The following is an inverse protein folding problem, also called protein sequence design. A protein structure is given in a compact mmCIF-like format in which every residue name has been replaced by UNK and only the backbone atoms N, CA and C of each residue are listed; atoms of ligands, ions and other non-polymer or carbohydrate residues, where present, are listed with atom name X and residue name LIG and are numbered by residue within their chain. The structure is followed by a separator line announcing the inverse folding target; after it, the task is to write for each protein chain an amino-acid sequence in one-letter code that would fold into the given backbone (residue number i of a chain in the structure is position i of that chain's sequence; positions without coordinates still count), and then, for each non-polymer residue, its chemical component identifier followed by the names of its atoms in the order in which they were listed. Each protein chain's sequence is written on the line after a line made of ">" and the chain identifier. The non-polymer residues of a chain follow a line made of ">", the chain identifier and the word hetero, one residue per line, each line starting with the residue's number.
data_IF_320827861160
#
_entry.id   IF_320827861160
#
_cell.length_a   1.000
_cell.length_b   1.000
_cell.length_c   1.000
_cell.angle_alpha   90.00
_cell.angle_beta   90.00
_cell.angle_gamma   90.00
#
_symmetry.space_group_name_H-M   'P 1'
#
loop_
_entity.id
_entity.type
_entity.pdbx_description
1 polymer ?
#
# COMPACT_ATOMS: atom_id res chain seq x y z
N UNK A 1 52.45 72.74 -11.42
CA UNK A 1 52.23 74.19 -11.22
C UNK A 1 50.61 74.58 -11.69
N UNK A 2 49.99 75.04 -10.35
CA UNK A 2 49.95 75.01 -8.86
C UNK A 2 48.80 74.49 -8.16
N UNK A 3 48.90 74.45 -7.48
CA UNK A 3 48.18 74.28 -6.15
C UNK A 3 46.86 74.95 -6.21
N UNK A 4 45.58 74.40 -5.55
CA UNK A 4 44.83 75.38 -4.46
C UNK A 4 44.02 74.40 -3.39
N UNK A 5 44.33 74.52 -2.35
CA UNK A 5 43.36 74.68 -0.97
C UNK A 5 41.80 75.08 -1.25
N UNK A 6 41.14 74.41 -0.72
CA UNK A 6 39.74 75.10 -0.29
C UNK A 6 39.58 73.73 1.03
N UNK A 7 39.16 74.05 2.20
CA UNK A 7 38.70 74.41 3.32
C UNK A 7 37.56 73.08 3.79
N UNK A 8 37.99 73.31 4.95
CA UNK A 8 36.81 71.97 5.82
C UNK A 8 35.98 72.40 6.06
N UNK A 9 34.60 72.09 6.16
CA UNK A 9 33.61 72.02 6.97
C UNK A 9 32.74 71.07 7.91
N UNK A 10 33.73 71.10 9.15
CA UNK A 10 32.69 70.08 9.62
C UNK A 10 31.47 69.89 10.46
N UNK A 11 30.45 69.52 9.99
CA UNK A 11 29.11 69.27 10.51
C UNK A 11 29.27 68.33 11.36
N UNK A 12 29.00 68.26 12.92
CA UNK A 12 28.65 67.28 13.87
C UNK A 12 26.92 66.88 13.62
N UNK A 13 27.05 65.62 13.71
CA UNK A 13 25.62 64.78 13.78
C UNK A 13 25.85 64.39 15.00
N UNK A 14 24.94 64.61 15.87
CA UNK A 14 24.54 63.79 17.33
C UNK A 14 23.45 62.79 17.20
N UNK A 15 24.10 61.26 17.52
CA UNK A 15 23.48 60.29 17.55
C UNK A 15 22.97 59.91 18.59
N UNK A 16 21.23 59.95 18.25
CA UNK A 16 20.35 60.00 18.95
C UNK A 16 20.12 58.70 19.14
N UNK A 17 20.26 57.62 20.53
CA UNK A 17 20.06 56.63 20.59
C UNK A 17 18.70 56.47 20.19
N UNK A 18 18.67 55.04 19.35
CA UNK A 18 16.57 54.71 19.17
C UNK A 18 16.95 53.03 19.64
N UNK A 19 17.06 53.21 20.85
CA UNK A 19 16.47 51.64 21.78
C UNK A 19 15.06 50.87 20.89
N UNK A 20 15.85 50.47 19.84
CA UNK A 20 14.95 48.84 18.86
C UNK A 20 14.41 47.36 19.99
N UNK A 21 13.41 48.15 20.16
CA UNK A 21 12.96 46.64 21.23
C UNK A 21 13.00 45.92 19.60
N UNK A 22 13.46 44.90 20.20
CA UNK A 22 13.64 43.40 19.16
C UNK A 22 12.70 42.90 19.75
N UNK A 23 11.56 42.49 19.32
CA UNK A 23 10.39 41.54 19.65
C UNK A 23 10.82 40.54 18.90
N UNK A 24 11.22 39.60 19.84
CA UNK A 24 11.49 37.87 19.50
C UNK A 24 9.94 37.02 19.13
N UNK A 25 9.46 37.06 18.13
CA UNK A 25 8.41 36.15 17.79
C UNK A 25 9.12 34.53 17.89
N UNK A 26 8.74 34.51 18.97
CA UNK A 26 9.38 32.87 20.01
C UNK A 26 7.79 32.27 18.54
N UNK A 27 8.47 31.81 17.29
CA UNK A 27 7.93 31.34 16.39
C UNK A 27 6.87 30.14 17.33
N UNK A 28 5.98 29.61 17.92
CA UNK A 28 5.45 28.18 18.23
C UNK A 28 5.21 27.57 16.78
N UNK A 29 6.61 26.86 16.81
CA UNK A 29 5.80 25.54 15.68
C UNK A 29 5.03 24.59 16.37
N UNK A 30 3.72 25.22 15.95
CA UNK A 30 2.35 23.83 16.04
C UNK A 30 3.48 22.80 15.38
N UNK A 31 3.90 21.69 16.80
CA UNK A 31 3.72 20.52 16.29
C UNK A 31 2.38 19.47 16.05
N UNK A 32 2.38 19.16 14.93
CA UNK A 32 1.48 18.46 14.67
C UNK A 32 0.94 17.46 15.85
N UNK A 33 -0.15 17.52 16.26
CA UNK A 33 -1.00 16.55 17.17
C UNK A 33 -1.03 15.43 16.63
N UNK A 34 0.16 14.91 16.46
CA UNK A 34 0.13 13.16 16.47
C UNK A 34 -0.86 12.20 16.13
N UNK A 35 -1.69 12.74 15.30
CA UNK A 35 -2.71 11.88 14.73
C UNK A 35 -2.69 10.41 15.45
N UNK A 36 -3.62 10.07 15.82
CA UNK A 36 -3.75 8.45 16.31
C UNK A 36 -3.23 7.43 15.30
N UNK A 37 -2.22 6.91 15.35
CA UNK A 37 -2.56 5.46 14.28
C UNK A 37 -3.88 4.97 14.20
N UNK A 38 -3.97 4.65 12.68
CA UNK A 38 -5.22 3.72 12.35
C UNK A 38 -4.92 2.90 10.85
N UNK A 39 -5.52 2.27 11.19
CA UNK A 39 -5.68 1.05 10.00
C UNK A 39 -6.94 0.69 9.04
N UNK A 40 -7.44 0.44 8.04
CA UNK A 40 -8.27 0.29 7.31
C UNK A 40 -8.02 -1.24 6.80
N UNK A 41 -9.29 -1.87 6.75
CA UNK A 41 -9.08 -3.23 6.55
C UNK A 41 -10.45 -3.22 5.73
N UNK A 42 -10.47 -4.09 4.32
CA UNK A 42 -11.37 -4.29 3.25
C UNK A 42 -11.85 -5.85 3.98
N UNK A 43 -12.99 -6.36 4.49
CA UNK A 43 -13.35 -7.50 4.62
C UNK A 43 -14.18 -8.26 3.23
N UNK A 44 -13.89 -9.28 2.89
CA UNK A 44 -14.60 -10.21 1.76
C UNK A 44 -15.15 -11.66 2.19
N UNK A 45 -16.45 -10.87 2.50
CA UNK A 45 -17.47 -12.33 2.44
C UNK A 45 -18.34 -12.59 1.81
N UNK A 46 -17.57 -12.50 0.33
CA UNK A 46 -18.00 -13.38 -0.86
C UNK A 46 -17.07 -14.59 -1.58
N UNK A 47 -16.47 -14.77 -0.99
CA UNK A 47 -15.30 -15.63 -1.45
C UNK A 47 -14.80 -16.48 -0.38
N UNK A 48 -15.18 -17.99 0.42
CA UNK A 48 -14.59 -18.69 1.48
C UNK A 48 -14.15 -19.34 0.93
N UNK A 49 -13.37 -20.69 2.19
CA UNK A 49 -13.37 -21.83 1.60
C UNK A 49 -14.01 -22.80 2.68
N UNK A 50 -14.73 -23.92 2.09
CA UNK A 50 -15.27 -24.73 2.41
C UNK A 50 -13.92 -25.66 3.11
N UNK A 51 -14.35 -26.57 4.17
CA UNK A 51 -13.74 -27.37 5.16
C UNK A 51 -12.81 -28.38 4.20
N UNK A 52 -13.28 -28.75 2.92
CA UNK A 52 -12.30 -29.25 1.87
C UNK A 52 -10.84 -28.39 1.48
N UNK A 53 -10.85 -26.86 2.23
CA UNK A 53 -9.78 -25.38 1.45
C UNK A 53 -10.40 -25.71 -0.18
N UNK A 54 -12.12 -25.55 -1.09
CA UNK A 54 -12.47 -25.32 -2.08
C UNK A 54 -12.77 -23.68 -1.82
N UNK A 55 -12.46 -22.99 -2.64
CA UNK A 55 -13.19 -21.63 -2.79
C UNK A 55 -14.69 -22.17 -3.10
N UNK A 56 -15.98 -21.26 -2.61
CA UNK A 56 -17.14 -21.31 -1.80
C UNK A 56 -17.59 -19.85 -2.07
N UNK A 57 -18.50 -19.37 -3.49
CA UNK A 57 -19.04 -18.05 -3.76
C UNK A 57 -20.28 -18.03 -2.85
N UNK A 58 -20.50 -16.35 -2.23
CA UNK A 58 -21.48 -16.26 -1.23
C UNK A 58 -21.91 -15.22 -1.99
N UNK A 59 -23.56 -15.19 -1.41
CA UNK A 59 -24.06 -13.94 -1.87
C UNK A 59 -23.59 -12.70 -1.29
N UNK A 60 -23.74 -11.21 -2.46
CA UNK A 60 -23.48 -9.77 -1.61
C UNK A 60 -23.86 -9.59 -0.70
N UNK A 61 -23.37 -8.63 -0.07
CA UNK A 61 -23.77 -7.45 0.92
C UNK A 61 -23.83 -7.61 2.68
N UNK A 62 -21.93 -8.86 2.97
CA UNK A 62 -21.84 -9.18 4.45
C UNK A 62 -20.34 -8.14 3.90
N UNK A 63 -19.74 -7.77 3.12
CA UNK A 63 -18.11 -6.77 2.93
C UNK A 63 -18.74 -6.05 3.94
N UNK A 64 -17.56 -5.26 4.09
CA UNK A 64 -17.32 -3.73 4.76
C UNK A 64 -15.74 -3.76 5.01
N UNK A 65 -15.67 -2.56 5.06
CA UNK A 65 -14.57 -1.72 5.27
C UNK A 65 -14.46 -1.20 6.56
N UNK A 66 -13.66 -1.47 7.56
CA UNK A 66 -13.12 -1.10 8.93
C UNK A 66 -12.05 -0.32 8.59
N UNK A 67 -12.47 0.74 10.19
CA UNK A 67 -11.37 1.69 10.57
C UNK A 67 -11.11 1.02 12.06
N UNK A 68 -9.90 0.53 12.12
CA UNK A 68 -9.23 0.38 13.69
C UNK A 68 -8.61 1.61 13.94
N UNK A 69 -8.70 1.71 15.52
CA UNK A 69 -7.95 2.42 16.31
C UNK A 69 -6.76 1.55 16.27
N UNK A 70 -5.67 1.93 16.24
CA UNK A 70 -4.21 1.53 16.63
C UNK A 70 -3.66 2.65 17.49
N UNK A 71 -3.92 3.04 18.62
CA UNK A 71 -3.38 4.13 19.70
C UNK A 71 -2.56 3.11 20.82
N UNK A 72 -2.85 1.93 20.97
CA UNK A 72 -1.51 0.89 21.29
C UNK A 72 -2.42 -0.73 20.14
N UNK A 73 -0.80 -0.97 19.24
CA UNK A 73 -0.92 -1.88 18.42
C UNK A 73 -1.24 -3.13 19.11
N UNK A 74 -0.56 -3.40 20.24
CA UNK A 74 -1.11 -4.97 20.58
C UNK A 74 -2.62 -5.14 21.13
N UNK A 75 -3.19 -4.03 21.11
CA UNK A 75 -4.88 -4.15 21.82
C UNK A 75 -5.72 -3.17 20.35
N UNK A 76 -5.40 -3.86 19.54
CA UNK A 76 -6.23 -2.61 18.84
C UNK A 76 -7.62 -2.78 18.55
N UNK A 77 -8.59 -1.46 18.36
CA UNK A 77 -9.96 -1.19 18.51
C UNK A 77 -10.81 -1.30 16.90
N UNK A 78 -12.28 -1.83 16.78
CA UNK A 78 -12.49 -1.49 15.60
C UNK A 78 -13.32 0.06 16.08
N UNK A 79 -12.83 1.09 15.12
CA UNK A 79 -13.18 2.40 15.45
C UNK A 79 -14.85 2.67 15.31
N UNK A 80 -14.99 2.15 13.43
CA UNK A 80 -15.86 2.15 12.58
C UNK A 80 -16.02 1.24 11.57
N UNK A 81 -17.15 0.68 11.14
CA UNK A 81 -17.46 -0.32 10.10
C UNK A 81 -18.36 0.35 8.94
N UNK A 82 -18.07 0.54 7.66
CA UNK A 82 -18.84 0.63 6.93
C UNK A 82 -19.22 -0.56 5.95
N UNK A 83 -20.98 -0.52 5.70
CA UNK A 83 -21.02 -1.39 4.51
C UNK A 83 -20.99 -1.34 3.07
N UNK A 84 -19.51 -1.47 3.00
CA UNK A 84 -18.99 -1.51 1.51
C UNK A 84 -18.26 -2.58 1.20
N UNK A 85 -18.39 -2.72 -0.19
CA UNK A 85 -18.24 -3.81 -0.93
C UNK A 85 -16.55 -3.64 -1.11
N UNK A 86 -15.51 -4.99 -1.14
CA UNK A 86 -14.48 -5.65 -1.03
C UNK A 86 -14.26 -7.09 -1.54
N UNK A 87 -12.96 -7.33 -2.38
CA UNK A 87 -12.46 -8.36 -2.78
C UNK A 87 -11.17 -8.59 -2.84
N UNK A 88 -10.95 -10.26 -2.20
CA UNK A 88 -9.84 -10.51 -2.19
C UNK A 88 -9.18 -11.00 -3.38
N UNK A 89 -9.70 -11.37 -4.24
CA UNK A 89 -9.82 -11.07 -5.38
C UNK A 89 -9.05 -9.76 -6.15
N UNK A 90 -7.72 -9.96 -6.32
CA UNK A 90 -6.32 -9.06 -6.19
C UNK A 90 -5.21 -9.20 -5.38
N UNK A 91 -3.95 -8.65 -5.62
CA UNK A 91 -3.44 -8.45 -4.31
C UNK A 91 -4.11 -7.41 -2.88
N UNK A 92 -3.66 -7.74 -2.14
CA UNK A 92 -4.25 -7.04 -0.57
C UNK A 92 -3.99 -5.32 -0.88
N UNK A 93 -4.29 -4.33 -1.62
CA UNK A 93 -3.81 -3.90 -1.99
C UNK A 93 -4.54 -2.51 -2.43
N UNK A 94 -5.80 -3.02 -2.58
CA UNK A 94 -7.38 -2.27 -3.14
C UNK A 94 -7.51 -0.85 -2.39
N UNK A 95 -6.73 -1.02 -1.19
CA UNK A 95 -7.54 0.37 -0.20
C UNK A 95 -6.08 1.27 0.08
N UNK A 96 -6.20 2.41 0.10
CA UNK A 96 -4.69 3.60 0.20
C UNK A 96 -5.53 4.41 1.23
N UNK A 97 -4.90 5.44 2.01
CA UNK A 97 -5.48 6.14 2.30
C UNK A 97 -4.49 7.76 2.36
N UNK A 98 -4.91 8.96 2.15
CA UNK A 98 -4.21 9.65 1.56
C UNK A 98 -3.51 10.52 2.89
N UNK A 99 -2.29 11.05 2.36
CA UNK A 99 -0.85 11.40 3.41
C UNK A 99 -1.71 11.89 4.80
N UNK A 100 -2.68 13.08 4.67
CA UNK A 100 -3.28 13.41 5.67
C UNK A 100 -4.35 12.87 6.49
N UNK A 101 -4.52 11.17 5.96
CA UNK A 101 -5.58 10.82 6.95
C UNK A 101 -6.99 11.57 6.87
N UNK A 102 -7.17 12.36 5.53
CA UNK A 102 -8.14 12.47 5.33
C UNK A 102 -9.51 12.04 4.46
N UNK A 103 -9.23 10.96 3.54
CA UNK A 103 -10.00 10.35 2.90
C UNK A 103 -9.09 8.83 2.51
N UNK A 104 -10.17 8.07 2.15
CA UNK A 104 -9.69 6.66 1.99
C UNK A 104 -9.68 6.41 0.41
N UNK A 105 -9.74 5.56 -0.07
CA UNK A 105 -10.28 5.11 -1.60
C UNK A 105 -10.12 3.49 -1.13
N UNK A 106 -11.54 2.67 -1.69
CA UNK A 106 -11.37 1.53 -1.96
C UNK A 106 -11.94 0.90 -3.09
N UNK A 107 -11.19 0.53 -4.17
CA UNK A 107 -11.30 -0.61 -4.83
C UNK A 107 -12.18 -1.77 -4.86
N UNK A 108 -13.38 -2.00 -5.50
CA UNK A 108 -14.13 -3.33 -5.41
C UNK A 108 -13.58 -4.03 -6.64
N UNK A 109 -12.96 -5.19 -6.96
CA UNK A 109 -12.59 -5.82 -8.13
C UNK A 109 -14.09 -6.56 -8.68
N UNK A 110 -14.47 -7.30 -7.55
CA UNK A 110 -15.42 -8.42 -8.29
C UNK A 110 -16.95 -8.17 -7.21
N UNK A 111 -17.86 -8.67 -8.37
CA UNK A 111 -19.35 -8.78 -7.50
C UNK A 111 -19.20 -10.20 -7.77
N UNK A 112 -20.71 -10.74 -7.32
CA UNK A 112 -21.27 -11.87 -7.23
C UNK A 112 -22.40 -11.99 -7.50
N UNK A 113 -23.18 -12.92 -8.40
CA UNK A 113 -24.30 -12.42 -9.04
C UNK A 113 -24.95 -13.88 -9.50
N UNK A 114 -26.81 -13.72 -9.34
CA UNK A 114 -27.07 -14.84 -9.66
C UNK A 114 -26.92 -15.59 -11.06
N UNK A 115 -26.88 -16.84 -11.47
CA UNK A 115 -26.23 -17.51 -12.89
C UNK A 115 -27.75 -18.10 -12.68
N UNK A 116 -28.88 -18.51 -12.81
CA UNK A 116 -30.02 -19.68 -12.55
C UNK A 116 -29.87 -19.92 -11.02
N UNK A 117 -28.90 -20.76 -10.63
CA UNK A 117 -29.34 -21.42 -9.48
C UNK A 117 -27.85 -21.52 -8.60
N UNK A 118 -27.17 -21.15 -9.48
CA UNK A 118 -25.61 -20.67 -9.46
C UNK A 118 -25.29 -19.64 -9.06
N UNK A 119 -24.21 -19.12 -8.10
CA UNK A 119 -23.82 -17.91 -7.91
C UNK A 119 -22.56 -18.12 -9.37
N UNK A 120 -22.12 -16.50 -9.62
CA UNK A 120 -21.04 -16.59 -10.47
C UNK A 120 -20.52 -15.27 -10.25
N UNK A 121 -19.14 -15.24 -9.86
CA UNK A 121 -17.86 -14.00 -10.03
C UNK A 121 -18.06 -13.54 -11.60
N UNK A 122 -18.62 -12.25 -11.46
CA UNK A 122 -17.76 -11.42 -12.71
C UNK A 122 -17.56 -10.04 -11.97
N UNK A 123 -16.45 -9.09 -12.44
CA UNK A 123 -15.60 -7.86 -12.67
C UNK A 123 -16.87 -6.86 -12.47
N UNK A 124 -16.56 -5.90 -11.02
CA UNK A 124 -17.04 -5.00 -11.00
C UNK A 124 -16.29 -3.41 -11.71
N UNK A 125 -16.55 -2.48 -11.15
CA UNK A 125 -15.94 -1.80 -11.83
C UNK A 125 -16.11 -0.11 -10.63
N UNK A 126 -16.11 -0.47 -9.53
CA UNK A 126 -16.64 0.54 -8.51
C UNK A 126 -15.13 1.05 -7.47
N UNK A 127 -15.30 2.41 -7.32
CA UNK A 127 -14.09 2.98 -6.13
C UNK A 127 -14.90 3.95 -5.58
N UNK A 128 -14.41 3.54 -4.64
CA UNK A 128 -15.25 4.62 -3.10
C UNK A 128 -14.30 5.45 -2.58
N UNK A 129 -14.84 6.04 -2.26
CA UNK A 129 -14.10 7.54 -1.70
C UNK A 129 -14.82 7.63 -0.26
N UNK A 130 -14.16 7.39 0.87
CA UNK A 130 -14.28 7.58 2.43
C UNK A 130 -13.92 9.03 2.64
N UNK A 131 -14.89 9.63 3.63
CA UNK A 131 -14.50 10.31 4.20
C UNK A 131 -14.44 10.27 5.81
N UNK A 132 -13.02 10.24 5.67
CA UNK A 132 -12.36 9.72 7.08
C UNK A 132 -12.68 10.93 8.43
N UNK A 133 -12.62 12.04 7.96
CA UNK A 133 -13.00 13.14 8.79
C UNK A 133 -14.11 13.48 9.21
N UNK A 134 -15.49 12.94 8.57
CA UNK A 134 -17.19 12.90 8.91
C UNK A 134 -16.32 11.81 10.48
N UNK A 135 -17.53 12.01 11.38
CA UNK A 135 -17.38 11.18 12.46
C UNK A 135 -19.30 11.09 12.67
N UNK A 136 -19.27 9.85 12.67
CA UNK A 136 -18.47 9.00 11.99
C UNK A 136 -17.87 8.87 10.66
N UNK A 137 -16.84 8.26 10.41
CA UNK A 137 -16.27 8.21 8.95
C UNK A 137 -17.80 7.64 7.87
N UNK A 138 -18.00 8.22 6.70
CA UNK A 138 -18.69 7.66 5.94
C UNK A 138 -18.38 7.79 4.57
N UNK A 139 -19.44 7.23 3.95
CA UNK A 139 -19.17 7.22 2.40
C UNK A 139 -19.45 8.83 1.54
N UNK A 140 -18.20 9.12 1.22
CA UNK A 140 -18.57 10.23 0.33
C UNK A 140 -19.02 10.30 -1.03
N UNK A 141 -18.28 9.44 -1.42
CA UNK A 141 -18.61 9.14 -3.69
C UNK A 141 -18.39 7.79 -3.98
N UNK A 142 -18.98 7.58 -5.16
CA UNK A 142 -18.75 6.14 -5.58
C UNK A 142 -18.10 6.31 -6.79
N UNK A 143 -17.51 5.89 -7.52
CA UNK A 143 -16.84 6.46 -8.61
C UNK A 143 -17.06 5.11 -9.84
N UNK A 144 -17.24 5.31 -11.37
CA UNK A 144 -17.18 4.07 -12.01
C UNK A 144 -15.63 4.42 -12.82
N UNK A 145 -15.10 3.13 -12.35
CA UNK A 145 -13.28 3.09 -12.96
C UNK A 145 -13.61 2.35 -13.93
N UNK A 146 -12.51 2.06 -14.23
CA UNK A 146 -12.29 0.51 -15.46
C UNK A 146 -12.97 -0.66 -14.69
N UNK A 147 -13.05 -1.82 -15.69
CA UNK A 147 -13.18 -3.06 -15.50
C UNK A 147 -12.35 -3.67 -14.24
N UNK A 148 -12.66 -4.15 -13.52
CA UNK A 148 -12.12 -4.99 -12.13
C UNK A 148 -10.88 -4.07 -11.63
N UNK A 149 -11.09 -3.16 -10.77
CA UNK A 149 -10.21 -2.07 -10.59
C UNK A 149 -9.86 -3.22 -9.08
N UNK A 150 -8.25 -2.82 -9.04
CA UNK A 150 -7.64 -3.81 -7.84
C UNK A 150 -6.41 -2.79 -7.49
N UNK A 151 -5.27 -3.39 -7.04
CA UNK A 151 -4.79 -2.21 -6.53
C UNK A 151 -4.35 -1.20 -6.97
N UNK A 152 -4.03 -0.23 -5.90
CA UNK A 152 -4.27 1.31 -5.76
C UNK A 152 -3.37 2.65 -4.99
N UNK A 153 -2.92 3.35 -5.89
CA UNK A 153 -2.14 4.36 -4.61
C UNK A 153 -2.28 4.90 -4.47
N UNK A 154 -2.49 5.97 -3.63
CA UNK A 154 -2.47 7.82 -3.27
C UNK A 154 -0.96 7.98 -3.33
N UNK A 155 -0.87 9.64 -4.35
CA UNK A 155 -0.16 10.16 -4.67
C UNK A 155 0.92 10.36 -3.19
N UNK A 156 2.20 10.86 -3.16
CA UNK A 156 2.82 11.04 -1.40
C UNK A 156 2.43 12.46 -1.38
N UNK A 157 1.47 13.30 -2.34
CA UNK A 157 1.27 14.64 -2.56
C UNK A 157 -0.48 14.49 -1.80
N UNK A 158 -0.97 13.47 -2.01
CA UNK A 158 -2.47 13.19 -2.03
C UNK A 158 -3.07 13.75 -3.11
N UNK A 159 -2.78 14.64 -3.70
CA UNK A 159 -3.63 14.86 -5.27
C UNK A 159 -3.60 14.30 -6.29
N UNK A 160 -3.32 12.80 -6.10
CA UNK A 160 -3.64 11.90 -6.96
C UNK A 160 -4.10 10.72 -6.74
N UNK A 161 -3.94 9.98 -7.38
CA UNK A 161 -4.32 8.29 -7.14
C UNK A 161 -4.20 7.35 -8.65
N UNK A 162 -3.51 6.57 -8.91
CA UNK A 162 -3.39 5.11 -9.50
C UNK A 162 -4.00 3.84 -8.95
N UNK A 163 -4.92 3.57 -10.32
CA UNK A 163 -6.01 2.57 -9.84
C UNK A 163 -5.42 1.61 -10.80
N UNK A 164 -5.18 0.36 -10.97
CA UNK A 164 -5.13 -0.86 -11.52
C UNK A 164 -6.22 -1.47 -12.51
N UNK A 165 -6.88 -1.16 -13.42
CA UNK A 165 -8.06 -2.21 -13.90
C UNK A 165 -7.50 -3.58 -14.35
N UNK A 166 -7.61 -4.37 -14.02
CA UNK A 166 -7.11 -6.17 -14.04
C UNK A 166 -7.73 -6.18 -15.39
N UNK A 167 -9.45 -6.11 -15.60
CA UNK A 167 -10.22 -5.95 -16.44
C UNK A 167 -9.69 -6.01 -18.28
N UNK A 168 -9.66 -4.45 -18.14
CA UNK A 168 -9.49 -3.75 -19.38
C UNK A 168 -7.89 -3.20 -19.31
N UNK A 169 -6.98 -3.71 -18.54
CA UNK A 169 -5.47 -3.89 -19.19
C UNK A 169 -5.41 -1.98 -19.32
N UNK A 170 -5.61 -1.31 -18.60
CA UNK A 170 -5.32 0.15 -18.32
C UNK A 170 -4.93 0.31 -16.37
N UNK A 171 -4.72 1.56 -16.60
CA UNK A 171 -4.86 2.03 -15.64
C UNK A 171 -5.36 3.26 -15.18
N UNK A 172 -6.37 3.77 -14.63
CA UNK A 172 -7.21 5.02 -14.26
C UNK A 172 -6.13 5.87 -13.31
N UNK A 173 -6.63 7.43 -13.58
CA UNK A 173 -5.80 8.31 -13.05
C UNK A 173 -6.28 8.94 -12.47
N UNK A 174 -6.68 9.33 -10.98
CA UNK A 174 -7.41 10.02 -10.64
C UNK A 174 -6.68 11.26 -9.72
N UNK A 175 -7.96 12.67 -9.75
CA UNK A 175 -7.97 13.79 -9.54
C UNK A 175 -8.08 13.85 -7.71
N UNK A 176 -7.43 14.55 -6.81
CA UNK A 176 -7.88 14.34 -5.40
C UNK A 176 -7.93 15.73 -4.98
N UNK A 177 -9.04 16.24 -4.77
CA UNK A 177 -9.36 17.72 -3.55
C UNK A 177 -10.10 17.40 -2.71
N UNK A 178 -9.64 16.85 -1.66
CA UNK A 178 -10.35 16.86 0.00
C UNK A 178 -11.16 15.27 -0.76
N UNK A 179 -12.33 15.52 -0.59
CA UNK A 179 -13.82 14.44 -0.98
C UNK A 179 -14.12 14.96 -2.39
N UNK A 180 -13.53 15.58 -3.08
CA UNK A 180 -13.75 15.66 -4.58
C UNK A 180 -12.68 14.84 -5.26
N UNK A 181 -13.12 13.38 -5.73
CA UNK A 181 -12.18 12.63 -6.24
C UNK A 181 -13.10 12.05 -7.71
N UNK A 182 -12.05 12.58 -8.79
CA UNK A 182 -12.23 12.51 -10.34
C UNK A 182 -11.71 11.55 -11.37
N UNK A 183 -12.29 10.57 -12.27
CA UNK A 183 -11.20 10.31 -12.98
C UNK A 183 -11.01 10.96 -13.99
N UNK A 184 -9.80 11.31 -14.52
CA UNK A 184 -9.30 12.73 -15.13
C UNK A 184 -8.27 12.01 -16.54
N UNK A 185 -7.74 10.65 -16.22
CA UNK A 185 -7.47 10.21 -17.60
C UNK A 185 -7.64 8.44 -17.18
N UNK A 186 -6.75 7.33 -18.41
CA UNK A 186 -6.41 6.56 -18.17
C UNK A 186 -5.57 6.09 -19.70
N UNK A 187 -4.41 5.35 -19.04
CA UNK A 187 -3.46 5.11 -19.54
C UNK A 187 -3.26 3.79 -19.97
N UNK A 188 -3.53 2.85 -21.14
CA UNK A 188 -3.90 1.81 -21.90
C UNK A 188 -2.38 1.20 -21.75
N UNK A 189 -2.64 -0.14 -20.94
CA UNK A 189 -0.98 -0.90 -20.64
C UNK A 189 -1.10 -2.10 -21.71
N UNK A 190 -0.25 -2.57 -21.85
CA UNK A 190 -0.25 -3.49 -23.01
C UNK A 190 -1.12 -4.80 -22.31
N UNK A 191 -0.88 -5.58 -20.92
CA UNK A 191 -1.72 -6.91 -21.07
C UNK A 191 -2.33 -5.76 -19.07
N UNK A 192 -3.11 -7.33 -18.43
CA UNK A 192 -3.35 -6.83 -17.27
C UNK A 192 -2.30 -6.50 -15.99
N UNK A 193 -3.47 -5.25 -15.01
CA UNK A 193 -2.14 -4.84 -14.06
C UNK A 193 -2.42 -5.23 -13.04
N UNK A 194 -1.97 -5.97 -12.11
CA UNK A 194 -2.57 -6.29 -10.20
C UNK A 194 -2.44 -5.15 -9.64
N UNK A 195 -1.28 -4.80 -9.46
CA UNK A 195 -1.26 -3.03 -8.95
C UNK A 195 -0.31 -2.14 -9.07
N UNK A 196 -0.33 -1.18 -8.84
CA UNK A 196 0.42 0.42 -8.73
C UNK A 196 0.63 1.07 -7.98
N UNK A 197 1.84 1.36 -7.99
CA UNK A 197 2.62 2.48 -6.72
C UNK A 197 3.30 3.83 -7.01
N UNK A 198 3.24 4.41 -6.40
CA UNK A 198 3.75 6.12 -6.53
C UNK A 198 5.18 5.67 -6.14
N UNK A 199 6.53 6.19 -6.60
CA UNK A 199 7.64 6.29 -6.28
C UNK A 199 7.14 7.49 -4.78
N UNK A 200 8.04 7.70 -3.69
CA UNK A 200 8.18 8.47 -2.62
C UNK A 200 8.46 9.95 -3.45
N UNK A 201 9.56 9.91 -4.00
CA UNK A 201 9.58 11.23 -4.74
C UNK A 201 8.50 11.79 -6.13
N UNK A 202 7.06 11.14 -6.04
CA UNK A 202 6.20 11.28 -6.92
C UNK A 202 6.54 11.29 -8.43
N UNK A 203 7.86 11.19 -8.67
CA UNK A 203 8.02 11.61 -10.28
C UNK A 203 8.04 10.09 -10.76
N UNK A 204 7.65 9.03 -10.20
CA UNK A 204 7.37 7.74 -11.35
C UNK A 204 6.73 7.18 -10.65
N UNK A 205 5.66 6.04 -11.20
CA UNK A 205 4.78 5.00 -10.95
C UNK A 205 5.43 3.41 -11.32
N UNK A 206 5.31 2.48 -10.55
CA UNK A 206 5.23 1.14 -10.93
C UNK A 206 4.49 0.10 -11.26
N UNK A 207 4.13 -0.09 -12.23
CA UNK A 207 2.88 -0.80 -13.12
C UNK A 207 3.30 -2.05 -12.62
N UNK A 208 2.48 -3.31 -11.64
CA UNK A 208 2.69 -4.56 -11.61
C UNK A 208 1.90 -5.20 -13.12
N UNK A 209 2.29 -6.18 -13.69
CA UNK A 209 1.74 -6.67 -15.01
C UNK A 209 1.94 -7.93 -14.84
N UNK A 210 0.83 -8.49 -14.03
CA UNK A 210 1.35 -9.90 -13.35
C UNK A 210 1.33 -11.34 -14.53
N UNK A 211 0.41 -11.08 -15.56
CA UNK A 211 0.55 -12.22 -16.89
C UNK A 211 1.95 -12.35 -17.87
N UNK A 212 2.44 -10.96 -17.83
CA UNK A 212 3.75 -10.66 -18.45
C UNK A 212 4.52 -10.97 -17.72
N UNK A 213 4.91 -11.24 -16.43
CA UNK A 213 5.86 -11.39 -15.59
C UNK A 213 6.84 -10.13 -15.31
N UNK A 214 5.95 -8.92 -15.38
CA UNK A 214 6.82 -8.04 -15.59
C UNK A 214 6.48 -6.81 -14.65
N UNK A 215 7.35 -5.67 -13.80
CA UNK A 215 6.64 -4.67 -13.65
C UNK A 215 7.29 -3.27 -14.70
N UNK A 216 6.22 -2.45 -15.10
CA UNK A 216 6.58 -1.19 -16.05
C UNK A 216 6.43 -0.26 -15.16
N UNK A 217 7.18 1.02 -16.07
CA UNK A 217 7.66 1.87 -15.46
C UNK A 217 6.88 3.11 -16.16
N UNK A 218 6.39 4.12 -15.06
CA UNK A 218 5.25 5.12 -15.52
C UNK A 218 5.89 6.46 -15.31
N UNK A 219 6.14 7.36 -16.02
CA UNK A 219 6.56 8.46 -15.48
C UNK A 219 5.55 10.08 -15.42
N UNK A 220 5.66 10.39 -13.99
CA UNK A 220 4.29 11.17 -13.72
C UNK A 220 5.13 12.84 -13.99
N UNK A 221 4.50 13.40 -14.46
CA UNK A 221 4.49 15.21 -14.78
C UNK A 221 3.42 16.27 -15.01
N UNK A 222 3.25 16.56 -13.63
CA UNK A 222 2.12 17.03 -13.05
C UNK A 222 0.54 16.05 -13.18
N UNK A 223 -0.35 16.13 -13.87
CA UNK A 223 -1.55 15.53 -13.70
C UNK A 223 -1.30 14.43 -15.03
N UNK A 224 -0.08 14.63 -15.52
CA UNK A 224 0.08 13.58 -16.92
C UNK A 224 1.10 12.08 -16.07
N UNK A 225 -0.01 11.23 -16.83
CA UNK A 225 0.84 9.78 -16.59
C UNK A 225 0.99 9.07 -17.75
N UNK A 226 2.40 8.23 -18.26
CA UNK A 226 2.86 8.37 -19.24
C UNK A 226 3.38 6.72 -18.85
N UNK A 227 3.11 5.93 -19.74
CA UNK A 227 3.63 4.56 -19.88
C UNK A 227 4.81 4.66 -20.60
N UNK A 228 6.32 4.42 -20.39
CA UNK A 228 7.47 5.35 -21.03
C UNK A 228 7.95 3.96 -21.63
N UNK A 229 7.36 2.64 -21.50
CA UNK A 229 7.54 1.62 -22.26
C UNK A 229 9.18 0.52 -21.78
N UNK A 230 9.42 1.32 -20.44
CA UNK A 230 10.27 0.23 -19.72
C UNK A 230 9.80 -0.66 -18.80
N UNK A 231 10.38 -1.72 -19.54
CA UNK A 231 9.60 -3.00 -18.82
C UNK A 231 10.60 -3.85 -18.09
N UNK A 232 10.37 -4.22 -16.83
CA UNK A 232 11.52 -4.96 -16.04
C UNK A 232 11.18 -6.22 -15.79
N UNK A 233 11.84 -7.24 -16.03
CA UNK A 233 11.46 -9.08 -16.18
C UNK A 233 11.50 -9.13 -14.56
N UNK A 234 10.55 -9.57 -14.48
CA UNK A 234 10.92 -9.91 -12.33
C UNK A 234 10.43 -11.73 -12.65
N UNK A 235 10.27 -12.00 -11.31
CA UNK A 235 10.18 -13.71 -11.49
C UNK A 235 8.46 -13.57 -11.89
N UNK A 236 8.22 -15.05 -11.34
CA UNK A 236 6.92 -15.51 -12.09
C UNK A 236 5.59 -14.94 -11.50
N UNK A 237 4.13 -14.11 -12.19
CA UNK A 237 3.37 -13.48 -11.63
C UNK A 237 3.80 -12.17 -10.68
N UNK A 238 3.89 -11.64 -10.78
CA UNK A 238 4.56 -10.05 -9.71
C UNK A 238 2.93 -10.35 -9.28
N UNK A 239 2.84 -9.73 -7.88
CA UNK A 239 1.33 -9.77 -7.61
C UNK A 239 1.23 -8.13 -6.94
N UNK A 240 2.60 -7.60 -6.16
CA UNK A 240 2.16 -6.68 -5.06
C UNK A 240 3.80 -5.74 -5.63
N UNK A 241 3.98 -5.00 -5.34
CA UNK A 241 5.01 -4.53 -5.35
C UNK A 241 5.14 -3.27 -4.23
N UNK A 242 6.24 -2.71 -3.46
CA UNK A 242 6.78 -2.07 -2.51
C UNK A 242 8.32 -0.86 -2.81
N UNK A 243 7.78 0.27 -2.43
CA UNK A 243 9.12 1.17 -2.46
C UNK A 243 9.69 1.37 -1.31
N UNK A 244 11.07 1.70 -1.30
CA UNK A 244 11.75 1.81 -0.56
C UNK A 244 11.99 3.48 0.10
N UNK A 245 11.26 3.84 1.02
CA UNK A 245 11.02 5.58 1.49
C UNK A 245 12.44 6.62 0.60
N UNK A 246 13.19 6.31 0.62
CA UNK A 246 14.28 7.43 -0.48
C UNK A 246 14.22 6.64 -1.73
N UNK A 247 13.30 6.38 -2.41
CA UNK A 247 12.67 5.84 -4.16
C UNK A 247 14.28 5.10 -4.53
N UNK A 248 14.77 4.21 -4.16
CA UNK A 248 16.29 3.84 -4.42
C UNK A 248 15.91 2.51 -4.88
N UNK A 249 15.16 1.63 -4.70
CA UNK A 249 15.04 0.28 -4.55
C UNK A 249 13.35 0.07 -4.87
N UNK A 250 12.82 -0.98 -5.31
CA UNK A 250 11.50 -1.76 -5.32
C UNK A 250 12.05 -3.18 -5.02
N UNK A 251 10.71 -3.55 -4.45
CA UNK A 251 10.55 -5.57 -3.99
C UNK A 251 9.68 -5.54 -5.12
N UNK A 252 9.03 -6.83 -5.75
CA UNK A 252 7.45 -7.39 -5.51
C UNK A 252 7.36 -8.82 -5.21
N UNK A 253 6.32 -9.40 -4.89
CA UNK A 253 5.99 -10.43 -4.49
C UNK A 253 5.67 -11.23 -5.90
N UNK A 254 6.69 -12.07 -6.10
CA UNK A 254 6.34 -12.77 -7.54
C UNK A 254 5.67 -14.65 -6.90
N UNK A 255 4.88 -14.11 -7.50
CA UNK A 255 3.30 -15.43 -6.70
C UNK A 255 3.65 -16.62 -7.24
N UNK A 256 4.66 -16.77 -7.78
CA UNK A 256 4.78 -18.22 -8.91
C UNK A 256 3.66 -18.74 -9.73
N UNK A 257 2.42 -18.90 -9.00
CA UNK A 257 1.15 -19.53 -9.54
C UNK A 257 -0.01 -18.80 -9.69
N UNK A 258 -0.25 -17.72 -10.65
CA UNK A 258 -1.17 -17.01 -10.44
C UNK A 258 -2.36 -16.34 -9.23
N UNK A 259 -1.64 -16.02 -8.35
CA UNK A 259 -2.53 -15.86 -7.31
C UNK A 259 -2.70 -17.21 -6.54
N UNK A 260 -2.06 -18.10 -5.90
CA UNK A 260 -2.00 -19.55 -5.65
C UNK A 260 -0.59 -20.61 -5.30
N UNK A 261 -0.51 -20.93 -4.08
CA UNK A 261 0.58 -21.86 -4.08
C UNK A 261 0.41 -22.71 -4.92
N UNK A 262 1.92 -23.18 -5.18
CA UNK A 262 2.16 -24.51 -6.19
C UNK A 262 2.82 -25.54 -5.57
N UNK A 263 3.36 -25.51 -4.39
CA UNK A 263 4.65 -26.42 -3.37
C UNK A 263 5.50 -26.11 -4.17
N UNK A 264 5.96 -24.45 -4.97
CA UNK A 264 7.20 -24.61 -5.45
C UNK A 264 8.00 -23.70 -4.59
N UNK A 265 9.03 -23.16 -4.26
CA UNK A 265 9.96 -21.81 -3.94
C UNK A 265 9.37 -20.64 -4.83
N UNK A 266 9.19 -19.42 -4.42
CA UNK A 266 8.82 -18.15 -5.03
C UNK A 266 10.10 -16.77 -4.85
N UNK A 267 9.79 -15.56 -5.30
CA UNK A 267 10.75 -14.97 -5.20
C UNK A 267 10.38 -13.80 -4.58
N UNK A 268 10.81 -12.52 -4.12
CA UNK A 268 11.09 -11.29 -4.32
C UNK A 268 11.70 -10.34 -5.03
N UNK A 269 11.45 -10.19 -6.26
CA UNK A 269 12.70 -9.08 -7.57
C UNK A 269 12.89 -7.88 -6.70
N UNK A 270 14.48 -7.89 -7.00
CA UNK A 270 14.84 -6.57 -6.47
C UNK A 270 15.18 -5.95 -7.22
N UNK A 271 14.71 -4.32 -7.49
CA UNK A 271 14.74 -3.59 -8.60
C UNK A 271 15.54 -2.34 -8.15
N UNK A 272 16.49 -2.30 -8.80
CA UNK A 272 17.89 -0.90 -8.55
C UNK A 272 16.74 0.45 -9.27
N UNK A 273 16.43 1.26 -8.74
CA UNK A 273 15.33 2.52 -9.40
C UNK A 273 16.69 3.79 -9.09
N UNK A 274 17.60 3.54 -9.01
CA UNK A 274 19.01 4.43 -9.47
C UNK A 274 19.22 4.53 -10.53
N UNK A 275 19.57 3.48 -11.17
CA UNK A 275 20.05 2.77 -12.73
C UNK A 275 19.31 3.44 -13.65
N UNK A 276 19.38 4.06 -14.57
CA UNK A 276 19.10 4.47 -15.97
C UNK A 276 19.44 3.68 -17.55
N UNK A 277 18.22 3.37 -17.52
CA UNK A 277 17.15 2.80 -17.04
C UNK A 277 17.18 2.03 -15.68
N UNK A 278 15.98 1.81 -14.99
CA UNK A 278 15.95 0.90 -13.61
C UNK A 278 16.02 -0.35 -14.41
N UNK A 279 16.51 -1.17 -12.98
CA UNK A 279 16.82 -2.68 -13.42
C UNK A 279 16.80 -3.75 -12.35
N UNK A 280 16.66 -4.87 -13.08
CA UNK A 280 16.38 -6.54 -11.62
C UNK A 280 17.76 -6.50 -11.39
N UNK A 281 18.18 -6.33 -10.24
CA UNK A 281 19.62 -6.83 -9.69
C UNK A 281 19.73 -8.01 -8.88
N UNK A 282 18.67 -8.10 -8.11
CA UNK A 282 18.17 -10.13 -7.87
C UNK A 282 17.01 -10.32 -7.53
N UNK A 283 16.73 -11.59 -7.11
CA UNK A 283 16.04 -12.76 -6.57
C UNK A 283 15.71 -12.81 -5.80
N UNK A 284 15.73 -12.94 -4.55
CA UNK A 284 15.57 -13.23 -3.34
C UNK A 284 14.33 -13.88 -2.99
N UNK A 285 14.68 -15.15 -2.49
CA UNK A 285 13.61 -17.02 -2.21
C UNK A 285 13.00 -16.38 -1.08
N UNK A 286 11.81 -16.33 -1.16
CA UNK A 286 10.69 -15.96 -0.33
C UNK A 286 9.94 -17.07 0.29
N UNK A 287 9.46 -17.69 -0.68
CA UNK A 287 8.58 -18.83 -0.07
C UNK A 287 7.46 -18.98 -0.95
N UNK A 288 6.66 -20.41 -0.63
CA UNK A 288 5.40 -20.32 -1.74
C UNK A 288 4.25 -19.70 -1.80
N UNK A 289 4.00 -19.21 -2.86
CA UNK A 289 3.08 -17.82 -2.92
C UNK A 289 3.00 -17.05 -1.97
N UNK A 290 3.97 -15.88 -2.40
CA UNK A 290 4.28 -14.68 -1.79
C UNK A 290 2.81 -13.89 -2.74
N UNK A 291 2.10 -12.99 -2.01
CA UNK A 291 1.09 -12.30 -2.18
C UNK A 291 1.12 -10.98 -1.15
N UNK A 292 1.10 -10.77 -0.27
CA UNK A 292 1.05 -9.30 0.31
C UNK A 292 2.83 -8.84 0.43
N UNK A 293 2.74 -7.75 0.72
CA UNK A 293 4.60 -7.44 0.89
C UNK A 293 4.06 -5.48 1.54
N UNK A 294 5.00 -5.67 2.77
CA UNK A 294 4.81 -4.16 2.95
C UNK A 294 6.35 -4.34 3.19
N UNK A 295 6.79 -2.57 3.43
CA UNK A 295 8.18 -1.73 3.62
C UNK A 295 7.93 -1.13 4.64
N UNK A 296 8.92 -1.46 5.91
CA UNK A 296 9.26 -0.48 6.52
C UNK A 296 9.49 0.68 6.49
N UNK A 297 8.75 1.96 7.58
CA UNK A 297 8.57 3.58 7.17
C UNK A 297 10.57 3.66 6.99
N UNK A 298 11.77 3.15 7.95
CA UNK A 298 13.05 3.45 7.90
C UNK A 298 13.62 2.69 6.35
N UNK A 299 12.87 1.87 5.46
CA UNK A 299 12.86 1.19 4.58
C UNK A 299 14.39 0.00 4.98
N UNK A 300 14.36 0.11 6.20
CA UNK A 300 15.71 -1.21 6.34
C UNK A 300 14.92 -2.75 6.09
N UNK A 301 13.57 -2.41 6.66
CA UNK A 301 12.86 -4.11 6.57
C UNK A 301 11.83 -4.00 5.11
N UNK A 302 11.65 -5.47 5.10
CA UNK A 302 10.41 -5.62 4.32
C UNK A 302 9.83 -7.11 4.99
N UNK A 303 8.45 -6.94 4.92
CA UNK A 303 7.81 -8.19 5.14
C UNK A 303 7.09 -8.70 3.75
N UNK A 304 7.06 -10.34 3.21
CA UNK A 304 6.74 -10.83 2.49
C UNK A 304 5.81 -11.80 2.65
N UNK A 305 4.63 -12.05 2.31
CA UNK A 305 3.33 -12.91 2.92
C UNK A 305 3.26 -14.04 2.27
N UNK A 306 3.52 -15.32 2.88
CA UNK A 306 3.27 -16.30 1.85
C UNK A 306 2.39 -17.34 2.59
N UNK A 307 1.73 -17.86 1.38
CA UNK A 307 0.37 -18.51 1.80
C UNK A 307 1.08 -19.80 1.96
N UNK A 308 1.47 -20.39 1.07
CA UNK A 308 1.81 -22.19 2.17
C UNK A 308 0.85 -23.36 1.79
N UNK A 309 0.08 -23.07 0.77
CA UNK A 309 -1.06 -23.84 0.28
C UNK A 309 -2.01 -23.96 1.47
N UNK A 310 -2.15 -22.45 2.70
CA UNK A 310 -2.75 -22.94 3.66
C UNK A 310 -4.47 -22.63 3.69
N UNK A 311 -5.02 -22.50 2.41
CA UNK A 311 -6.22 -22.62 2.09
C UNK A 311 -6.63 -24.23 1.08
N UNK A 312 -5.46 -24.76 0.71
CA UNK A 312 -5.81 -25.80 0.12
C UNK A 312 -4.98 -26.98 0.72
N UNK A 313 -6.20 -27.35 1.83
CA UNK A 313 -6.12 -28.54 2.24
C UNK A 313 -5.92 -30.24 2.04
N UNK A 314 -5.91 -30.34 0.53
CA UNK A 314 -5.78 -31.38 -0.10
C UNK A 314 -4.68 -31.51 -1.17
N UNK A 315 -4.07 -30.42 -1.01
CA UNK A 315 -2.39 -30.33 -1.89
C UNK A 315 -1.96 -31.46 -1.09
N UNK A 316 -0.56 -31.35 -1.58
CA UNK A 316 0.64 -32.27 -1.51
C UNK A 316 1.43 -31.33 -0.33
N UNK A 317 1.18 -30.13 -0.95
CA UNK A 317 2.07 -29.24 0.08
C UNK A 317 1.46 -28.14 1.36
N UNK A 318 0.57 -28.71 1.46
CA UNK A 318 -0.21 -28.17 2.25
C UNK A 318 0.34 -27.65 3.61
N UNK A 319 0.19 -26.40 4.16
CA UNK A 319 0.53 -26.18 5.34
C UNK A 319 -0.45 -25.47 6.04
N UNK A 320 -0.83 -25.40 7.71
CA UNK A 320 -1.97 -25.25 8.40
C UNK A 320 -1.87 -23.65 8.48
N UNK A 321 -0.66 -23.26 8.17
CA UNK A 321 -0.11 -21.61 8.27
C UNK A 321 0.59 -21.54 7.31
N UNK A 322 0.49 -20.15 6.94
CA UNK A 322 0.97 -19.15 5.98
C UNK A 322 2.06 -18.76 7.25
N UNK A 323 2.65 -18.04 6.19
CA UNK A 323 4.25 -17.21 7.12
C UNK A 323 4.66 -15.78 6.51
N UNK A 324 5.38 -15.51 7.18
CA UNK A 324 5.82 -13.77 7.08
C UNK A 324 7.34 -13.98 6.64
N UNK A 325 8.25 -13.59 5.75
CA UNK A 325 9.36 -14.00 5.52
C UNK A 325 10.04 -12.67 5.79
N UNK A 326 11.04 -12.31 6.71
CA UNK A 326 11.33 -10.43 6.89
C UNK A 326 12.84 -10.81 5.81
N UNK A 327 12.55 -9.62 5.33
CA UNK A 327 13.44 -9.25 4.23
C UNK A 327 14.43 -8.04 5.02
N UNK A 328 15.68 -8.25 5.00
CA UNK A 328 16.46 -7.62 5.55
C UNK A 328 16.72 -6.10 4.72
N UNK A 329 17.02 -5.00 4.60
CA UNK A 329 17.58 -4.43 3.19
C UNK A 329 18.86 -3.34 3.89
N UNK A 330 19.75 -3.58 3.52
CA UNK A 330 21.22 -2.97 3.63
C UNK A 330 21.67 -2.55 2.14
N UNK A 331 21.60 -0.83 1.84
CA UNK A 331 21.47 -0.67 0.73
C UNK A 331 20.96 -1.38 -0.37
N UNK A 332 21.85 -1.89 -1.22
CA UNK A 332 21.13 -2.47 -2.67
C UNK A 332 21.09 -4.02 -1.91
N UNK A 333 21.89 -4.83 -1.15
CA UNK A 333 21.67 -5.71 -1.35
C UNK A 333 19.99 -6.62 -0.45
N UNK A 334 19.80 -7.40 -0.29
CA UNK A 334 18.72 -7.80 0.44
C UNK A 334 18.34 -9.15 0.54
N UNK A 335 18.07 -9.40 2.14
CA UNK A 335 18.40 -10.75 2.53
C UNK A 335 17.13 -11.36 3.37
N UNK A 336 16.46 -12.41 2.95
CA UNK A 336 15.55 -13.38 3.61
C UNK A 336 16.39 -13.58 5.27
N UNK A 337 15.88 -13.16 6.50
CA UNK A 337 16.44 -13.27 7.88
C UNK A 337 15.87 -14.40 8.47
N UNK A 338 14.50 -14.48 8.54
CA UNK A 338 13.70 -14.88 9.33
C UNK A 338 12.26 -15.39 8.50
N UNK A 339 11.54 -16.39 9.27
CA UNK A 339 10.32 -16.66 8.57
C UNK A 339 9.27 -17.16 9.78
N UNK A 340 8.46 -16.60 9.97
CA UNK A 340 7.49 -15.83 11.34
C UNK A 340 5.98 -16.87 10.97
N UNK A 341 5.21 -17.96 11.26
CA UNK A 341 4.33 -18.81 11.34
C UNK A 341 3.17 -17.52 11.74
N UNK A 342 1.70 -17.41 11.19
CA UNK A 342 1.29 -16.23 11.42
C UNK A 342 -0.28 -17.59 11.04
N UNK A 343 -1.22 -16.98 10.56
CA UNK A 343 -2.83 -17.55 10.32
C UNK A 343 -3.04 -18.20 8.93
N UNK A 344 -3.72 -18.98 8.97
CA UNK A 344 -4.25 -19.41 7.35
C UNK A 344 -4.59 -18.31 6.51
N UNK A 345 -4.17 -18.59 5.18
CA UNK A 345 -3.95 -17.65 4.31
C UNK A 345 -4.02 -15.99 4.41
N UNK A 346 -2.98 -15.98 4.55
CA UNK A 346 -2.50 -14.49 5.33
C UNK A 346 -2.58 -13.60 3.87
N UNK A 347 -3.13 -12.65 3.80
CA UNK A 347 -3.21 -11.74 2.89
C UNK A 347 -2.50 -9.97 3.12
N UNK A 348 -2.76 -9.16 3.68
CA UNK A 348 -2.69 -8.35 4.00
C UNK A 348 -1.56 -8.32 4.89
N UNK A 349 -0.34 -6.87 4.71
CA UNK A 349 0.48 -6.39 6.13
C UNK A 349 0.81 -5.51 6.29
N UNK A 350 1.05 -4.77 7.27
CA UNK A 350 1.25 -3.42 6.82
C UNK A 350 2.00 -2.83 8.53
N UNK A 351 3.53 -2.55 8.29
CA UNK A 351 3.97 -1.69 9.49
C UNK A 351 3.50 -0.32 10.29
N UNK A 352 3.35 -0.18 11.12
CA UNK A 352 3.13 0.91 11.87
C UNK A 352 3.78 1.59 12.13
N UNK A 353 3.32 3.26 11.74
CA UNK A 353 4.27 4.40 11.80
C UNK A 353 5.63 4.85 12.12
N UNK A 354 5.54 4.13 13.12
CA UNK A 354 6.87 4.02 14.38
C UNK A 354 7.98 2.78 13.94
N UNK A 355 7.46 1.76 13.12
CA UNK A 355 8.32 0.53 12.49
C UNK A 355 8.32 -0.30 13.83
N UNK A 356 7.33 0.02 14.65
CA UNK A 356 7.41 -1.47 15.84
C UNK A 356 6.79 -2.38 15.64
N UNK A 357 5.96 -2.54 15.26
CA UNK A 357 5.03 -3.49 14.73
C UNK A 357 4.73 -3.77 13.32
N UNK A 358 4.20 -5.34 13.14
CA UNK A 358 3.60 -5.57 12.10
C UNK A 358 2.35 -6.09 12.30
N UNK A 359 1.10 -5.54 11.65
CA UNK A 359 -0.16 -6.50 11.19
C UNK A 359 -0.45 -7.25 10.15
N UNK A 360 -0.86 -8.38 10.42
CA UNK A 360 -1.42 -9.35 9.20
C UNK A 360 -2.08 -9.87 9.18
N UNK A 361 -3.07 -9.51 8.33
CA UNK A 361 -4.39 -10.24 7.80
C UNK A 361 -4.20 -11.74 7.80
N UNK A 362 -5.13 -12.37 8.49
CA UNK A 362 -5.36 -13.73 8.66
C UNK A 362 -6.75 -13.83 7.88
N UNK A 363 -6.86 -14.04 6.63
CA UNK A 363 -8.53 -14.36 6.04
C UNK A 363 -8.80 -15.72 6.46
N UNK A 364 -8.65 -16.73 6.82
CA UNK A 364 -9.36 -17.87 7.20
C UNK A 364 -9.30 -18.24 8.85
N UNK A 365 -9.01 -17.03 9.81
CA UNK A 365 -8.83 -17.12 10.87
C UNK A 365 -9.60 -15.78 11.05
N UNK A 366 -10.21 -15.14 10.17
CA UNK A 366 -10.92 -13.83 11.02
C UNK A 366 -9.70 -13.34 11.85
N UNK A 367 -9.19 -12.98 11.99
CA UNK A 367 -7.89 -11.85 12.57
C UNK A 367 -7.19 -11.50 11.95
N UNK A 368 -5.84 -10.83 12.76
CA UNK A 368 -4.74 -10.13 12.53
C UNK A 368 -3.46 -10.97 13.30
N UNK A 369 -2.18 -11.35 13.06
CA UNK A 369 -1.52 -11.72 14.05
C UNK A 369 -0.37 -10.16 14.08
N UNK A 370 -0.28 -10.14 15.16
CA UNK A 370 0.44 -8.76 15.77
C UNK A 370 2.01 -8.95 16.43
N UNK A 371 3.09 -8.74 15.58
CA UNK A 371 4.28 -9.16 14.98
C UNK A 371 5.00 -7.64 15.91
N UNK A 372 6.18 -8.13 16.67
CA UNK A 372 6.84 -7.23 16.99
C UNK A 372 8.53 -6.78 16.07
N UNK A 373 8.10 -5.73 16.56
CA UNK A 373 9.61 -5.51 15.13
C UNK A 373 10.56 -4.77 16.62
N UNK A 374 12.17 -5.04 16.44
CA UNK A 374 12.94 -4.82 17.43
C UNK A 374 14.66 -4.84 16.38
N UNK A 375 14.82 -3.59 16.14
CA UNK A 375 16.13 -3.68 14.91
C UNK A 375 15.58 -4.56 13.74
N UNK A 376 16.21 -5.34 13.43
CA UNK A 376 15.94 -6.35 12.33
C UNK A 376 15.42 -7.92 12.90
N UNK A 377 15.13 -7.59 13.87
CA UNK A 377 14.37 -8.71 14.64
C UNK A 377 12.99 -9.05 14.64
N UNK A 378 12.13 -9.55 14.38
CA UNK A 378 10.55 -9.60 14.58
C UNK A 378 10.25 -10.99 14.73
N UNK A 379 9.34 -11.25 15.95
CA UNK A 379 8.55 -11.72 16.68
C UNK A 379 7.42 -11.93 17.17
N UNK A 380 6.45 -12.88 16.43
CA UNK A 380 4.98 -12.96 17.38
C UNK A 380 5.00 -12.56 18.68
N UNK A 381 3.77 -11.85 18.87
CA UNK A 381 3.27 -11.70 20.44
C UNK A 381 2.70 -12.45 20.57
N UNK A 382 2.24 -13.81 20.06
CA UNK A 382 1.34 -14.07 20.50
C UNK A 382 -0.41 -13.90 20.42
N UNK A 383 -0.75 -12.27 20.44
CA UNK A 383 -2.06 -11.77 20.33
C UNK A 383 -2.29 -12.05 19.06
N UNK A 384 -3.61 -11.95 18.74
CA UNK A 384 -4.60 -11.51 17.75
C UNK A 384 -5.49 -11.07 17.72
N UNK A 385 -5.52 -10.08 16.82
CA UNK A 385 -6.93 -9.26 16.97
C UNK A 385 -8.19 -9.84 16.11
N UNK A 386 -8.90 -10.36 16.58
CA UNK A 386 -10.07 -11.00 15.64
C UNK A 386 -11.03 -9.72 15.52
N UNK A 387 -11.49 -9.69 13.90
CA UNK A 387 -12.28 -9.42 13.12
C UNK A 387 -13.73 -9.84 12.60
N UNK A 388 -14.98 -8.97 12.77
CA UNK A 388 -15.53 -9.63 12.23
C UNK A 388 -16.05 -10.49 10.89
N UNK A 389 -15.28 -10.97 10.39
CA UNK A 389 -15.20 -11.05 8.79
C UNK A 389 -13.79 -11.73 8.35
N UNK A 390 -13.62 -11.76 7.40
CA UNK A 390 -12.16 -12.02 6.39
C UNK A 390 -11.39 -10.79 5.84
N UNK A 391 -10.20 -10.78 6.38
CA UNK A 391 -9.32 -9.63 6.46
C UNK A 391 -9.00 -9.68 4.95
N UNK A 392 -9.21 -9.18 3.78
CA UNK A 392 -8.84 -9.39 2.22
C UNK A 392 -7.91 -8.51 1.57
N UNK A 393 -7.83 -7.09 2.56
CA UNK A 393 -6.98 -6.10 1.87
C UNK A 393 -6.30 -4.87 3.76
N UNK A 394 -5.49 -4.53 3.72
CA UNK A 394 -5.81 -3.52 4.64
C UNK A 394 -4.79 -2.17 4.34
N UNK A 395 -4.62 -1.15 5.16
CA UNK A 395 -3.89 0.05 5.30
C UNK A 395 -3.86 0.87 5.83
N UNK A 396 -2.56 1.15 6.01
CA UNK A 396 -1.99 1.97 7.73
C UNK A 396 -2.25 3.30 7.20
N UNK A 397 -2.38 4.29 8.40
CA UNK A 397 -2.09 5.73 8.05
C UNK A 397 -0.55 6.05 8.29
N UNK A 398 -0.28 7.35 7.37
CA UNK A 398 1.03 7.29 7.05
C UNK A 398 1.59 8.31 8.78
#
# INVERSE_FOLDING_TARGET
>A
MPVHRAAGLSVRLSFGSCLGAAILLAGFGLHPVDAKPFMIVGLDEKILWDADGKPVLAPDGKDAVLIVDLANPETPKIAASLPLKNSVVGPPVNVDIDPTGSIALVADSVDIVKDGDALKQVPDNKIYVIDLKANPPKLAATLTGGKQPSGLNISPSGEMALVANRGDNSISVLSIDGTDVKIIDTVAMPDSVAHVMFTPDGKRALAVRFPAHKVSVLDIAGDKVTYNKVDLPTGQWPYNVVITPDSRLALTSDNGGAGSSDGSVDTSSVIDLDATPPRIIDRVVVGDGPEGLAMSPKGDLAAAIILRGSNNKNAFYYQKNGSVSVLKIDGKRVTKTQDIDVGGLPEAAQFTPDGKYILVGNYLDQDFSILKVNGTRVTDTGKRFKVPGHPASARMSR
#
